data_IF_347643614420
#
_entry.id   IF_347643614420
#
_cell.length_a   1.000
_cell.length_b   1.000
_cell.length_c   1.000
_cell.angle_alpha   90.00
_cell.angle_beta   90.00
_cell.angle_gamma   90.00
#
_symmetry.space_group_name_H-M   'P 1'
#
loop_
_entity.id
_entity.type
_entity.pdbx_description
1 polymer ?
#
# COMPACT_ATOMS: atom_id res chain seq x y z
N UNK A 1 22.84 2.13 -0.31
CA UNK A 1 22.84 3.80 -0.01
C UNK A 1 24.26 3.15 0.43
N UNK A 2 24.77 2.61 1.30
CA UNK A 2 25.94 2.90 2.31
C UNK A 2 26.72 2.29 0.81
N UNK A 3 27.25 1.64 0.38
CA UNK A 3 27.80 1.33 -0.79
C UNK A 3 28.00 2.23 -1.81
N UNK A 4 27.05 3.08 -2.26
CA UNK A 4 26.33 4.18 -3.20
C UNK A 4 27.81 5.59 -2.39
N UNK A 5 27.57 5.40 -1.07
CA UNK A 5 28.17 6.54 -0.38
C UNK A 5 30.00 6.32 -0.59
N UNK A 6 30.13 4.88 0.17
CA UNK A 6 31.48 4.66 -0.40
C UNK A 6 32.01 4.98 -1.74
N UNK A 7 31.71 4.58 -3.09
CA UNK A 7 31.62 4.77 -4.28
C UNK A 7 31.98 5.99 -4.53
N UNK A 8 31.02 7.22 -3.42
CA UNK A 8 31.65 8.08 -3.96
C UNK A 8 32.30 8.64 -2.87
N UNK A 9 33.29 8.16 -2.16
CA UNK A 9 33.83 8.90 -0.98
C UNK A 9 33.54 10.10 -0.08
N UNK A 10 32.28 9.50 0.10
CA UNK A 10 30.96 10.46 1.44
C UNK A 10 31.48 9.35 1.98
N UNK A 11 31.19 8.61 2.47
CA UNK A 11 30.99 7.46 3.73
C UNK A 11 31.51 7.90 4.88
N UNK A 12 32.84 8.39 5.06
CA UNK A 12 33.99 9.10 5.54
C UNK A 12 33.10 10.47 6.77
N UNK A 13 31.96 11.17 5.43
CA UNK A 13 31.48 12.09 6.02
C UNK A 13 30.13 11.98 6.97
N UNK A 14 29.79 10.76 7.20
CA UNK A 14 28.73 10.17 7.57
C UNK A 14 29.37 9.54 9.24
N UNK A 15 29.94 8.88 8.59
CA UNK A 15 30.79 8.80 10.02
C UNK A 15 31.45 10.07 11.01
N UNK A 16 30.65 10.35 12.12
CA UNK A 16 31.10 11.73 12.47
C UNK A 16 32.66 11.27 13.28
N UNK A 17 33.24 10.46 13.79
CA UNK A 17 34.27 9.74 13.85
C UNK A 17 35.53 9.89 13.28
N UNK A 18 35.38 10.05 11.43
CA UNK A 18 37.01 9.47 11.36
C UNK A 18 37.86 10.96 11.24
N UNK A 19 39.11 10.63 11.36
CA UNK A 19 40.30 10.79 11.88
C UNK A 19 40.48 11.06 10.40
N UNK A 20 40.50 12.30 9.64
CA UNK A 20 41.15 12.79 8.79
C UNK A 20 42.99 12.47 8.85
N UNK A 21 43.43 12.00 7.82
CA UNK A 21 44.81 11.88 7.82
C UNK A 21 45.43 13.02 8.23
N UNK A 22 46.26 12.85 9.75
CA UNK A 22 47.05 14.18 10.46
C UNK A 22 47.29 15.01 9.44
N UNK A 23 47.74 16.34 9.59
CA UNK A 23 48.30 16.92 8.71
C UNK A 23 49.75 16.48 8.90
N UNK A 24 51.08 16.79 8.22
CA UNK A 24 52.22 16.53 8.41
C UNK A 24 52.73 17.86 9.55
N UNK A 25 53.74 17.16 10.61
CA UNK A 25 54.32 17.66 11.65
C UNK A 25 54.54 19.13 11.50
N UNK A 26 54.18 20.01 10.44
CA UNK A 26 54.54 21.65 10.17
C UNK A 26 54.00 21.88 8.53
N UNK A 27 52.56 21.65 8.88
CA UNK A 27 51.65 22.32 7.87
C UNK A 27 51.68 23.28 7.54
N UNK A 28 51.42 24.21 6.46
CA UNK A 28 51.07 25.53 5.72
C UNK A 28 49.51 26.11 6.06
N UNK A 29 49.85 27.55 6.36
CA UNK A 29 48.32 27.75 6.21
C UNK A 29 47.26 27.86 5.56
N UNK A 30 47.92 27.47 4.56
CA UNK A 30 47.15 27.00 2.98
C UNK A 30 46.56 25.42 3.38
N UNK A 31 47.59 24.51 3.88
CA UNK A 31 47.67 23.08 3.80
C UNK A 31 45.96 22.96 4.66
N UNK A 32 46.24 23.63 6.32
CA UNK A 32 45.25 23.68 7.07
C UNK A 32 43.88 23.75 6.40
N UNK A 33 43.88 25.08 5.59
CA UNK A 33 42.28 25.98 5.18
C UNK A 33 41.91 24.25 4.01
N UNK A 34 43.03 24.95 2.87
CA UNK A 34 42.80 23.21 2.03
C UNK A 34 41.73 21.93 2.82
N UNK A 35 42.60 21.90 3.77
CA UNK A 35 42.23 20.38 4.51
C UNK A 35 40.27 20.43 5.13
N UNK A 36 40.73 21.87 5.87
CA UNK A 36 39.16 22.11 6.43
C UNK A 36 37.93 22.13 5.26
N UNK A 37 38.54 22.80 4.19
CA UNK A 37 37.13 23.39 3.12
C UNK A 37 37.08 21.79 2.46
N UNK A 38 37.80 20.87 2.08
CA UNK A 38 37.72 20.00 1.85
C UNK A 38 36.55 18.32 2.86
N UNK A 39 37.34 18.48 3.96
CA UNK A 39 36.05 17.94 5.08
C UNK A 39 34.57 18.58 4.47
N UNK A 40 34.58 19.87 4.98
CA UNK A 40 33.21 20.65 4.72
C UNK A 40 32.68 20.22 3.59
N UNK A 41 33.38 20.32 2.39
CA UNK A 41 32.78 20.15 1.08
C UNK A 41 32.25 18.67 1.22
N UNK A 42 33.36 17.41 1.57
CA UNK A 42 32.52 16.13 1.85
C UNK A 42 31.19 15.91 2.30
N UNK A 43 30.86 16.90 3.92
CA UNK A 43 29.86 16.62 4.71
C UNK A 43 28.30 17.27 3.63
N UNK A 44 28.85 18.45 3.16
CA UNK A 44 27.66 19.10 2.26
C UNK A 44 27.41 18.24 0.97
N UNK A 45 28.18 17.35 -0.15
CA UNK A 45 28.31 16.47 -0.67
C UNK A 45 27.32 15.13 -0.42
N UNK A 46 27.72 14.72 1.16
CA UNK A 46 26.99 13.79 1.65
C UNK A 46 25.85 14.02 2.15
N UNK A 47 25.04 14.91 2.49
CA UNK A 47 23.99 15.40 3.21
C UNK A 47 22.99 16.03 1.92
N UNK A 48 23.60 16.47 0.37
CA UNK A 48 22.96 16.25 -0.66
C UNK A 48 22.57 15.32 -1.36
N UNK A 49 23.63 13.90 -1.12
CA UNK A 49 23.39 13.35 -1.83
C UNK A 49 21.89 11.68 -1.33
N UNK A 50 22.27 12.15 0.17
CA UNK A 50 21.07 11.47 1.64
C UNK A 50 19.83 12.07 0.90
N UNK A 51 19.68 13.68 1.05
CA UNK A 51 18.09 14.12 0.25
C UNK A 51 18.00 14.00 -1.53
N UNK A 52 18.67 13.40 -2.36
CA UNK A 52 18.48 12.72 -3.42
C UNK A 52 17.47 11.57 -3.47
N UNK A 53 18.26 10.76 -2.64
CA UNK A 53 17.89 9.48 -2.63
C UNK A 53 16.73 8.92 -2.24
N UNK A 54 15.64 9.83 -1.00
CA UNK A 54 15.01 9.57 -0.36
C UNK A 54 13.39 10.66 -1.22
N UNK A 55 12.19 9.68 -0.50
CA UNK A 55 11.03 10.39 -1.49
C UNK A 55 10.63 11.58 -0.30
N UNK A 56 9.63 12.44 -1.08
CA UNK A 56 9.36 13.33 -0.33
C UNK A 56 8.72 13.72 0.78
N UNK A 57 8.32 12.72 1.09
CA UNK A 57 7.68 12.59 2.63
C UNK A 57 8.69 12.38 3.71
N UNK A 58 9.86 11.83 3.38
CA UNK A 58 10.89 11.66 4.39
C UNK A 58 11.84 12.66 4.00
N UNK A 59 11.72 13.15 2.97
CA UNK A 59 12.60 14.78 3.08
C UNK A 59 12.24 15.63 3.65
N UNK A 60 10.74 15.73 3.96
CA UNK A 60 10.00 16.95 4.55
C UNK A 60 10.50 16.47 6.32
N UNK A 61 10.83 15.11 6.39
CA UNK A 61 11.34 14.94 7.95
C UNK A 61 12.84 15.20 8.50
N UNK A 62 13.21 14.51 7.50
CA UNK A 62 14.81 15.08 7.55
C UNK A 62 15.57 16.47 7.23
N UNK A 63 14.62 17.05 6.14
CA UNK A 63 15.38 18.52 6.12
C UNK A 63 16.10 19.36 6.87
N UNK A 64 15.67 19.13 8.29
CA UNK A 64 15.67 19.85 9.81
C UNK A 64 17.15 19.57 9.81
N UNK A 65 17.23 18.01 9.87
CA UNK A 65 18.02 17.73 10.67
C UNK A 65 20.08 18.21 10.10
N UNK A 66 20.65 18.72 11.22
CA UNK A 66 21.99 19.42 10.29
C UNK A 66 23.28 18.55 10.30
N UNK A 67 23.49 17.54 10.56
CA UNK A 67 24.41 16.30 10.53
C UNK A 67 23.98 15.38 8.93
N UNK A 68 24.77 14.91 8.33
CA UNK A 68 24.58 13.86 7.58
C UNK A 68 24.62 12.20 8.28
N UNK A 69 25.33 12.27 9.61
CA UNK A 69 25.17 11.51 10.10
C UNK A 69 23.44 11.11 10.77
N UNK A 70 22.97 12.44 11.03
CA UNK A 70 21.87 12.27 11.76
C UNK A 70 20.57 11.85 11.23
N UNK A 71 21.02 12.36 9.88
CA UNK A 71 20.32 11.94 8.63
C UNK A 71 20.38 10.38 8.49
N UNK A 72 21.34 9.96 8.13
CA UNK A 72 21.44 8.59 8.00
C UNK A 72 21.41 7.54 9.10
N UNK A 73 21.10 7.79 10.30
CA UNK A 73 20.66 7.42 11.55
C UNK A 73 18.78 7.38 11.61
N UNK A 74 18.63 8.59 11.36
CA UNK A 74 17.26 8.41 10.98
C UNK A 74 16.51 7.79 9.97
N UNK A 75 16.95 7.31 8.46
CA UNK A 75 16.43 6.96 7.35
C UNK A 75 17.35 4.98 7.68
N UNK A 76 18.28 4.33 8.57
CA UNK A 76 18.72 2.97 9.29
C UNK A 76 17.06 3.18 10.24
N UNK A 77 16.87 3.76 10.92
CA UNK A 77 15.51 3.74 12.03
C UNK A 77 14.22 3.57 11.30
N UNK A 78 14.41 4.77 10.35
CA UNK A 78 12.88 4.59 9.52
C UNK A 78 12.70 2.87 8.86
N UNK A 79 13.87 2.80 8.16
CA UNK A 79 13.63 1.27 6.73
C UNK A 79 13.72 0.16 8.05
N UNK A 80 14.68 0.45 9.30
CA UNK A 80 14.49 -1.01 9.87
C UNK A 80 13.46 -0.72 10.90
N UNK A 81 12.43 0.21 10.99
CA UNK A 81 10.79 -0.08 11.36
C UNK A 81 9.56 -0.51 10.08
N UNK A 82 9.79 -0.26 8.84
CA UNK A 82 9.28 -0.76 7.98
C UNK A 82 9.82 -2.35 7.93
N UNK A 83 10.88 -2.59 7.93
CA UNK A 83 11.35 -4.12 8.05
C UNK A 83 10.39 -5.08 8.91
N UNK A 84 10.40 -4.56 10.28
CA UNK A 84 9.80 -4.72 11.14
C UNK A 84 8.43 -4.95 11.14
N UNK A 85 7.62 -4.01 10.80
CA UNK A 85 6.36 -3.85 10.53
C UNK A 85 5.82 -4.61 9.42
N UNK A 86 6.54 -5.26 8.39
CA UNK A 86 6.73 -6.49 7.36
C UNK A 86 6.26 -7.26 8.09
N UNK A 87 7.14 -7.97 9.20
CA UNK A 87 7.45 -8.91 9.89
C UNK A 87 6.37 -9.34 10.36
N UNK A 88 5.65 -8.39 11.32
CA UNK A 88 4.07 -8.66 12.21
C UNK A 88 3.45 -8.40 11.18
N UNK A 89 3.27 -7.76 10.38
CA UNK A 89 2.19 -8.04 9.40
C UNK A 89 1.87 -9.58 8.78
N UNK A 90 3.55 -10.43 8.75
CA UNK A 90 3.29 -11.54 7.79
C UNK A 90 3.19 -12.57 9.17
N UNK A 91 3.36 -12.27 10.36
CA UNK A 91 2.87 -13.33 11.29
C UNK A 91 1.46 -13.00 11.61
N UNK A 92 0.89 -11.99 11.90
CA UNK A 92 -0.41 -11.85 12.44
C UNK A 92 -1.39 -11.56 11.74
N UNK A 93 -1.60 -11.59 10.03
CA UNK A 93 -2.37 -11.83 9.27
C UNK A 93 -3.30 -12.86 9.17
N UNK A 94 -4.43 -12.73 9.19
CA UNK A 94 -5.71 -13.30 9.23
C UNK A 94 -5.61 -14.44 8.47
N UNK A 95 -6.23 -15.65 8.43
CA UNK A 95 -5.96 -17.16 7.69
C UNK A 95 -6.71 -16.91 6.38
N UNK A 96 -8.14 -15.71 5.95
CA UNK A 96 -8.46 -15.49 4.57
C UNK A 96 -7.43 -14.68 3.42
N UNK A 97 -6.30 -14.30 4.15
CA UNK A 97 -5.06 -14.08 3.36
C UNK A 97 -3.70 -14.86 3.55
N UNK A 98 -4.12 -15.52 3.87
CA UNK A 98 -2.51 -17.27 4.21
C UNK A 98 -2.74 -17.20 2.03
N UNK A 99 -3.20 -17.43 1.69
CA UNK A 99 -3.45 -17.71 0.26
C UNK A 99 -2.72 -16.45 -0.67
N UNK A 100 -2.80 -15.51 -0.12
CA UNK A 100 -2.59 -13.75 -0.82
C UNK A 100 -0.73 -14.24 -0.29
N UNK A 101 -0.31 -14.32 0.69
CA UNK A 101 0.73 -14.57 1.30
C UNK A 101 1.54 -15.63 0.81
N UNK A 102 0.86 -16.70 0.81
CA UNK A 102 1.77 -18.14 0.11
C UNK A 102 2.17 -17.60 -1.23
N UNK A 103 1.24 -17.22 -2.29
CA UNK A 103 1.15 -16.43 -3.85
C UNK A 103 2.47 -15.58 -3.68
N UNK A 104 2.74 -14.50 -2.81
CA UNK A 104 3.27 -13.86 -2.63
C UNK A 104 4.91 -14.41 -2.60
N UNK A 105 4.98 -15.52 -1.76
CA UNK A 105 6.09 -16.40 -1.22
C UNK A 105 6.73 -16.70 -2.74
N UNK A 106 5.92 -17.76 -3.26
CA UNK A 106 5.76 -18.20 -4.40
C UNK A 106 6.31 -17.35 -5.65
N UNK A 107 5.87 -16.05 -5.57
CA UNK A 107 5.97 -15.44 -6.95
C UNK A 107 7.26 -14.43 -6.60
N UNK A 108 7.76 -13.95 -5.49
CA UNK A 108 8.57 -13.02 -5.32
C UNK A 108 9.25 -13.53 -3.80
N UNK A 109 10.50 -13.25 -3.81
CA UNK A 109 11.51 -13.44 -2.28
C UNK A 109 11.07 -12.27 -1.30
N UNK A 110 10.15 -12.56 -0.12
CA UNK A 110 9.62 -12.10 0.84
C UNK A 110 10.38 -11.18 1.49
N UNK A 111 11.90 -11.46 1.39
CA UNK A 111 13.23 -10.62 1.91
C UNK A 111 12.91 -8.99 0.93
N UNK A 112 12.74 -9.31 -0.51
CA UNK A 112 12.92 -7.73 -1.08
C UNK A 112 11.35 -7.30 -1.22
N UNK A 113 10.58 -7.82 -0.65
CA UNK A 113 9.05 -7.21 -0.96
C UNK A 113 9.14 -5.93 -0.01
N UNK A 114 8.27 -5.17 -0.40
CA UNK A 114 8.53 -3.49 0.29
C UNK A 114 7.36 -3.73 1.24
N UNK A 115 7.47 -3.21 2.72
CA UNK A 115 5.94 -3.02 3.11
C UNK A 115 4.90 -2.43 2.55
N UNK A 116 5.06 -1.36 1.73
CA UNK A 116 3.86 -0.72 0.70
C UNK A 116 3.25 -2.03 -0.29
N UNK A 117 4.12 -3.03 -1.42
CA UNK A 117 4.04 -4.18 -2.01
C UNK A 117 3.06 -4.57 -1.33
N UNK A 118 3.08 -4.98 -0.06
CA UNK A 118 2.49 -6.66 0.97
C UNK A 118 1.36 -5.38 1.28
N UNK A 119 1.30 -4.35 2.09
CA UNK A 119 0.00 -3.82 1.94
C UNK A 119 -0.92 -3.43 0.86
N UNK A 120 -0.58 -3.28 -0.15
CA UNK A 120 -1.81 -2.81 -1.49
C UNK A 120 -1.72 -4.05 -1.64
N UNK A 121 -1.10 -5.21 -2.17
CA UNK A 121 -1.31 -6.62 -2.14
C UNK A 121 -2.99 -7.29 -1.15
N UNK A 122 -2.84 -7.27 0.08
CA UNK A 122 -3.78 -7.16 0.64
C UNK A 122 -4.92 -6.88 0.71
N UNK A 123 -4.52 -5.16 0.30
CA UNK A 123 -5.89 -4.44 0.27
C UNK A 123 -6.55 -4.87 -1.20
N UNK A 124 -5.91 -5.24 -1.84
CA UNK A 124 -6.09 -4.98 -2.78
C UNK A 124 -7.10 -6.57 -3.02
N UNK A 125 -6.80 -7.60 -2.40
CA UNK A 125 -7.76 -8.52 -2.10
C UNK A 125 -9.00 -8.41 -1.23
N UNK A 126 -8.61 -7.54 -0.22
CA UNK A 126 -9.87 -7.60 0.55
C UNK A 126 -10.88 -6.35 -0.30
N UNK A 127 -10.76 -5.54 -1.50
CA UNK A 127 -11.19 -4.58 -2.28
C UNK A 127 -11.92 -5.44 -3.15
N UNK A 128 -11.17 -7.19 -3.83
CA UNK A 128 -12.48 -7.68 -4.51
C UNK A 128 -13.09 -8.73 -3.65
N UNK A 129 -12.79 -8.59 -2.75
CA UNK A 129 -13.89 -9.31 -1.65
C UNK A 129 -15.03 -8.74 -1.59
N UNK A 130 -14.70 -7.76 -1.20
CA UNK A 130 -15.90 -6.37 -0.92
C UNK A 130 -16.73 -6.36 -2.24
N UNK A 131 -16.28 -6.28 -3.36
CA UNK A 131 -16.88 -6.19 -4.64
C UNK A 131 -17.90 -7.86 -5.27
N UNK A 132 -17.21 -8.77 -4.47
CA UNK A 132 -17.90 -9.40 -4.85
C UNK A 132 -19.21 -10.07 -4.07
N UNK A 133 -19.27 -9.67 -2.75
CA UNK A 133 -20.70 -9.64 -1.77
C UNK A 133 -21.51 -8.55 -1.92
N UNK A 134 -20.82 -7.45 -2.24
CA UNK A 134 -22.10 -6.53 -3.03
C UNK A 134 -22.39 -7.10 -4.29
N UNK A 135 -22.02 -7.64 -5.24
CA UNK A 135 -22.36 -8.56 -6.11
C UNK A 135 -23.84 -9.61 -5.87
N UNK A 136 -23.35 -10.01 -4.79
CA UNK A 136 -24.44 -11.07 -4.33
C UNK A 136 -25.47 -10.11 -3.18
N UNK A 137 -25.26 -9.66 -2.75
CA UNK A 137 -26.75 -8.69 -2.77
C UNK A 137 -27.41 -8.26 -3.66
N UNK A 138 -27.17 -7.84 -4.28
CA UNK A 138 -28.40 -7.55 -5.62
C UNK A 138 -28.35 -8.42 -6.36
N UNK A 139 -27.84 -9.56 -6.53
CA UNK A 139 -27.87 -10.96 -7.63
C UNK A 139 -28.41 -12.09 -6.89
N UNK A 140 -29.79 -12.17 -6.14
CA UNK A 140 -30.42 -12.67 -5.47
C UNK A 140 -31.10 -13.64 -6.52
N UNK A 141 -30.45 -14.57 -7.39
CA UNK A 141 -30.45 -15.79 -8.62
C UNK A 141 -32.35 -16.47 -8.02
N UNK A 142 -33.38 -15.54 -8.70
CA UNK A 142 -34.29 -16.47 -8.47
C UNK A 142 -34.44 -17.71 -9.95
N UNK A 143 -33.43 -18.77 -9.28
CA UNK A 143 -33.63 -19.91 -10.02
C UNK A 143 -35.23 -20.28 -10.10
N UNK A 144 -35.92 -19.88 -11.11
CA UNK A 144 -37.27 -20.45 -11.30
C UNK A 144 -37.66 -21.88 -12.01
N UNK A 145 -37.28 -23.05 -11.03
CA UNK A 145 -37.83 -24.08 -11.37
C UNK A 145 -38.31 -24.48 -12.28
N UNK A 146 -38.67 -25.44 -13.13
CA UNK A 146 -39.30 -25.76 -14.08
C UNK A 146 -39.51 -27.07 -13.25
N UNK A 147 -40.75 -27.76 -13.25
CA UNK A 147 -40.68 -28.63 -13.19
C UNK A 147 -42.64 -28.97 -11.96
N UNK A 148 -43.44 -28.58 -12.43
CA UNK A 148 -44.75 -29.12 -11.98
C UNK A 148 -45.71 -28.69 -11.07
N UNK A 149 -46.33 -27.56 -11.27
CA UNK A 149 -48.05 -28.46 -10.82
C UNK A 149 -49.28 -27.15 -11.41
N UNK A 150 -49.80 -27.47 -12.50
CA UNK A 150 -51.13 -27.03 -12.87
C UNK A 150 -52.02 -26.85 -11.63
N UNK A 151 -52.47 -25.90 -10.72
CA UNK A 151 -53.77 -25.26 -10.57
C UNK A 151 -53.96 -24.35 -9.30
N UNK A 152 -54.09 -22.92 -10.08
CA UNK A 152 -54.36 -21.88 -9.38
C UNK A 152 -54.68 -20.45 -9.83
N UNK A 153 -55.04 -20.82 -11.02
CA UNK A 153 -55.70 -19.75 -12.36
C UNK A 153 -56.93 -19.97 -12.22
N UNK A 154 -57.57 -20.30 -11.47
CA UNK A 154 -59.63 -20.78 -11.60
C UNK A 154 -60.18 -19.60 -11.09
N UNK A 155 -60.24 -18.52 -10.19
CA UNK A 155 -61.00 -17.97 -9.36
C UNK A 155 -60.71 -16.39 -9.61
N UNK A 156 -60.71 -15.79 -11.19
CA UNK A 156 -60.58 -14.39 -11.21
C UNK A 156 -60.93 -13.85 -12.52
N UNK A 157 -61.73 -14.81 -13.38
CA UNK A 157 -61.94 -14.39 -14.67
C UNK A 157 -64.41 -14.79 -14.81
N UNK A 158 -64.23 -15.75 -13.63
CA UNK A 158 -65.46 -15.76 -13.75
C UNK A 158 -66.49 -14.75 -12.75
N UNK A 159 -66.00 -13.79 -12.64
CA UNK A 159 -66.79 -12.59 -12.09
C UNK A 159 -66.97 -11.51 -12.87
N UNK A 160 -66.48 -11.03 -13.95
CA UNK A 160 -66.02 -10.63 -14.95
C UNK A 160 -67.65 -10.76 -16.18
N UNK A 161 -68.09 -12.04 -16.28
CA UNK A 161 -69.03 -12.67 -17.34
C UNK A 161 -70.58 -12.27 -16.85
N UNK A 162 -70.41 -12.77 -15.63
CA UNK A 162 -71.87 -12.47 -14.83
C UNK A 162 -72.55 -11.28 -14.50
N UNK A 163 -71.85 -10.45 -13.90
CA UNK A 163 -72.06 -8.61 -14.60
C UNK A 163 -72.79 -8.31 -16.11
N UNK A 164 -72.31 -8.79 -17.00
CA UNK A 164 -72.58 -8.28 -18.57
C UNK A 164 -73.96 -8.64 -18.92
N UNK A 165 -74.21 -9.90 -18.56
CA UNK A 165 -74.97 -11.01 -18.84
C UNK A 165 -76.67 -10.28 -17.71
N UNK A 166 -76.72 -9.83 -16.60
CA UNK A 166 -77.60 -9.50 -15.93
C UNK A 166 -78.28 -7.78 -16.23
N UNK A 167 -77.10 -7.06 -16.98
CA UNK A 167 -77.83 -5.95 -17.53
C UNK A 167 -78.48 -5.68 -18.89
N UNK A 168 -78.73 -6.81 -19.62
CA UNK A 168 -79.43 -6.66 -20.84
C UNK A 168 -80.87 -7.58 -20.31
N UNK A 169 -81.60 -8.03 -19.20
CA UNK A 169 -82.45 -8.55 -18.91
C UNK A 169 -83.37 -7.45 -18.56
N UNK A 170 -83.27 -6.38 -17.94
CA UNK A 170 -84.02 -5.43 -17.01
C UNK A 170 -84.03 -4.33 -18.08
N UNK A 171 -84.12 -4.39 -19.59
CA UNK A 171 -84.36 -3.32 -20.26
C UNK A 171 -85.83 -3.89 -21.57
N UNK A 172 -86.75 -4.40 -20.65
CA UNK A 172 -88.30 -4.86 -21.54
C UNK A 172 -89.07 -5.56 -20.63
N UNK A 173 -89.99 -4.51 -19.97
CA UNK A 173 -91.58 -4.00 -20.20
C UNK A 173 -92.38 -5.29 -19.75
N UNK A 174 -93.55 -4.56 -19.14
CA UNK A 174 -94.05 -3.40 -19.94
C UNK A 174 -94.24 -2.23 -18.49
#
# INVERSE_FOLDING_TARGET
METYLEALDLWEAVKEDYDIPALPNNPTMAQIKAHKEKKKMKKSKAKACLFAAVSPTIFTRIMSLKTAKAIWDYLKQEYAEDERMKEKILVTVPERYEATVTTLENTKDLSKISLAELLNSLQAQEQRRLMRQDVITDGALQAKHHGVEKNKKKNKKNKKKKKKTRKKIVTLQP
#
